data_IF_817929878245
#
_entry.id   IF_817929878245
#
_cell.length_a   1.000
_cell.length_b   1.000
_cell.length_c   1.000
_cell.angle_alpha   90.00
_cell.angle_beta   90.00
_cell.angle_gamma   90.00
#
_symmetry.space_group_name_H-M   'P 1'
#
loop_
_entity.id
_entity.type
_entity.pdbx_description
1 polymer ?
#
# COMPACT_ATOMS: atom_id res chain seq x y z
N UNK A 1 4.15 21.45 -15.67
CA UNK A 1 4.62 20.24 -14.45
C UNK A 1 4.56 19.03 -14.62
N UNK A 2 5.29 17.96 -14.27
CA UNK A 2 5.02 16.56 -14.62
C UNK A 2 5.34 16.30 -13.01
N UNK A 3 4.11 15.67 -12.44
CA UNK A 3 3.84 15.45 -11.06
C UNK A 3 4.49 14.22 -10.96
N UNK A 4 6.12 13.52 -10.43
CA UNK A 4 5.91 12.75 -9.94
C UNK A 4 5.39 11.63 -9.17
N UNK A 5 4.83 10.57 -9.73
CA UNK A 5 4.52 9.43 -8.89
C UNK A 5 4.12 9.09 -7.34
N UNK A 6 5.55 9.71 -7.04
CA UNK A 6 6.56 9.51 -5.43
C UNK A 6 5.38 10.82 -4.92
N UNK A 7 5.27 11.98 -5.30
CA UNK A 7 4.91 13.16 -4.82
C UNK A 7 3.37 13.30 -5.12
N UNK A 8 2.60 12.38 -6.07
CA UNK A 8 1.27 11.98 -5.84
C UNK A 8 1.15 11.03 -4.58
N UNK A 9 1.85 10.19 -4.44
CA UNK A 9 1.75 8.90 -2.87
C UNK A 9 1.96 9.99 -1.78
N UNK A 10 2.87 10.88 -1.52
CA UNK A 10 2.70 11.66 -0.27
C UNK A 10 1.57 12.33 0.11
N UNK A 11 1.03 13.26 -1.33
CA UNK A 11 0.35 14.05 -0.81
C UNK A 11 -0.98 12.69 -0.93
N UNK A 12 -1.48 11.58 -1.25
CA UNK A 12 -2.45 11.34 -0.49
C UNK A 12 -2.33 10.43 0.67
N UNK A 13 -0.96 10.11 1.11
CA UNK A 13 -0.34 9.67 2.48
C UNK A 13 -1.07 10.82 3.44
N UNK A 14 -0.38 12.11 3.05
CA UNK A 14 -0.63 13.22 4.28
C UNK A 14 -2.50 13.37 4.36
N UNK A 15 -3.26 12.86 2.91
CA UNK A 15 -4.47 13.49 3.22
C UNK A 15 -5.28 11.70 3.74
N UNK A 16 -4.55 11.08 4.09
CA UNK A 16 -5.05 9.55 5.10
C UNK A 16 -5.76 8.77 4.13
N UNK A 17 -5.72 9.31 2.18
CA UNK A 17 -5.98 8.18 1.46
C UNK A 17 -5.12 7.27 0.85
N UNK A 18 -5.07 6.47 2.00
CA UNK A 18 -4.36 5.09 1.84
C UNK A 18 -4.72 4.00 0.29
N UNK A 19 -5.73 4.05 0.39
CA UNK A 19 -6.52 3.20 -0.88
C UNK A 19 -5.60 3.41 -1.68
N UNK A 20 -5.68 5.28 -2.20
CA UNK A 20 -5.35 5.80 -3.15
C UNK A 20 -3.51 5.59 -3.31
N UNK A 21 -2.65 5.93 -2.23
CA UNK A 21 -1.61 5.68 -1.94
C UNK A 21 -1.31 4.50 -2.56
N UNK A 22 -1.83 3.12 -1.51
CA UNK A 22 -1.15 1.70 -2.12
C UNK A 22 -1.85 1.18 -3.57
N UNK A 23 -2.64 1.78 -4.33
CA UNK A 23 -2.36 1.51 -5.75
C UNK A 23 -1.64 2.20 -6.31
N UNK A 24 -0.54 3.11 -6.36
CA UNK A 24 0.33 3.55 -6.84
C UNK A 24 1.34 3.07 -5.90
N UNK A 25 1.53 2.93 -5.48
CA UNK A 25 2.71 2.59 -4.43
C UNK A 25 3.34 1.21 -4.65
N UNK A 26 1.87 0.19 -4.63
CA UNK A 26 1.93 -1.38 -4.90
C UNK A 26 3.31 -1.91 -6.12
N UNK A 27 2.93 -0.48 -7.15
CA UNK A 27 3.47 -0.75 -8.59
C UNK A 27 5.13 -0.59 -8.73
N UNK A 28 5.52 0.01 -7.70
CA UNK A 28 6.28 0.56 -7.73
C UNK A 28 7.95 -0.70 -7.88
N UNK A 29 9.12 -0.33 -8.73
CA UNK A 29 9.65 -1.30 -8.97
C UNK A 29 11.36 -1.69 -7.68
N UNK A 30 12.01 0.04 -7.49
CA UNK A 30 12.58 0.20 -6.47
C UNK A 30 12.74 0.37 -5.31
N UNK A 31 12.11 -0.56 -4.60
CA UNK A 31 11.39 -1.13 -3.01
C UNK A 31 11.78 -2.42 -2.41
N UNK A 32 12.94 -2.26 -0.97
CA UNK A 32 13.15 -3.41 -0.46
C UNK A 32 11.67 -4.60 -0.69
N UNK A 33 12.13 -5.79 -0.59
CA UNK A 33 11.37 -6.87 -0.95
C UNK A 33 10.22 -6.94 -0.12
N UNK A 34 10.19 -6.84 1.23
CA UNK A 34 9.48 -6.84 2.34
C UNK A 34 8.79 -5.41 1.86
N UNK A 35 8.84 -4.30 1.65
CA UNK A 35 7.99 -3.53 1.80
C UNK A 35 7.20 -3.52 0.54
N UNK A 36 7.76 -3.87 -0.58
CA UNK A 36 7.05 -4.58 -1.90
C UNK A 36 5.41 -5.55 -1.68
N UNK A 37 6.31 -6.21 -1.04
CA UNK A 37 5.38 -7.18 -0.50
C UNK A 37 4.27 -6.76 0.27
N UNK A 38 4.78 -5.84 1.26
CA UNK A 38 3.52 -5.44 2.33
C UNK A 38 2.75 -4.45 1.39
N UNK A 39 3.06 -3.81 0.73
CA UNK A 39 2.22 -2.82 -0.24
C UNK A 39 1.26 -3.30 -1.05
N UNK A 40 1.36 -4.75 -2.18
CA UNK A 40 1.00 -5.14 -2.56
C UNK A 40 -0.01 -5.97 -1.48
N UNK A 41 0.55 -6.84 -1.11
CA UNK A 41 -0.98 -7.17 -0.20
C UNK A 41 -1.83 -6.68 0.39
N UNK A 42 -1.04 -5.66 1.15
CA UNK A 42 -2.26 -4.69 1.58
C UNK A 42 -2.97 -3.87 0.01
N UNK A 43 -2.64 -3.69 -1.12
CA UNK A 43 -3.83 -3.53 -2.05
C UNK A 43 -5.03 -4.30 -2.64
N UNK A 44 -3.76 -5.89 -2.62
CA UNK A 44 -4.55 -6.89 -3.17
C UNK A 44 -5.87 -6.89 -2.22
N UNK A 45 -5.55 -7.37 -0.73
CA UNK A 45 -6.59 -7.67 0.75
C UNK A 45 -7.59 -7.01 0.47
N UNK A 46 -7.13 -5.52 0.33
CA UNK A 46 -8.88 -4.54 -0.12
C UNK A 46 -9.63 -4.84 -0.93
N UNK A 47 -8.82 -5.53 -2.17
CA UNK A 47 -10.01 -5.96 -3.21
C UNK A 47 -10.77 -6.83 -2.96
N UNK A 48 -9.75 -8.11 -2.94
CA UNK A 48 -10.56 -9.04 -2.63
C UNK A 48 -10.40 -9.83 -0.96
N UNK A 49 -10.58 -8.90 -0.21
CA UNK A 49 -10.36 -9.19 1.13
C UNK A 49 -10.73 -10.82 1.89
N UNK A 50 -12.07 -11.53 0.96
CA UNK A 50 -12.60 -12.87 1.72
C UNK A 50 -11.76 -13.99 0.99
N UNK A 51 -11.45 -13.58 0.01
CA UNK A 51 -10.52 -14.66 -1.14
C UNK A 51 -8.74 -14.49 0.11
N UNK A 52 -8.82 -13.79 0.83
CA UNK A 52 -7.02 -13.87 1.40
C UNK A 52 -7.39 -14.57 2.96
N UNK A 53 -9.02 -14.38 3.42
CA UNK A 53 -9.53 -14.77 4.97
C UNK A 53 -10.15 -16.36 4.72
N UNK A 54 -10.21 -17.26 3.10
CA UNK A 54 -10.33 -18.25 3.21
C UNK A 54 -8.85 -18.68 2.98
N UNK A 55 -7.95 -18.22 3.01
CA UNK A 55 -6.23 -18.45 3.05
C UNK A 55 -5.97 -18.61 3.91
N UNK A 56 -6.59 -17.99 5.35
CA UNK A 56 -6.41 -17.96 6.68
C UNK A 56 -5.23 -16.55 7.04
N UNK A 57 -5.42 -15.94 6.09
CA UNK A 57 -4.90 -14.58 6.26
C UNK A 57 -5.77 -13.40 6.59
N UNK A 58 -4.78 -12.80 8.08
CA UNK A 58 -5.69 -11.60 8.48
C UNK A 58 -5.13 -10.21 7.47
N UNK A 59 -6.39 -10.08 6.85
CA UNK A 59 -6.80 -8.78 6.24
C UNK A 59 -6.26 -7.86 6.73
N UNK A 60 -6.59 -7.66 7.82
CA UNK A 60 -6.46 -6.04 8.67
C UNK A 60 -5.26 -6.04 8.64
N UNK A 61 -4.58 -6.93 9.32
CA UNK A 61 -3.13 -6.72 9.86
C UNK A 61 -2.56 -6.18 8.53
N UNK A 62 -2.34 -7.00 7.66
CA UNK A 62 -2.13 -7.37 6.05
C UNK A 62 -2.19 -5.43 5.23
N UNK A 63 -3.76 -5.06 5.62
CA UNK A 63 -3.45 -3.53 5.53
C UNK A 63 -2.69 -2.43 6.13
N UNK A 64 -2.96 -2.73 7.69
CA UNK A 64 -1.91 -2.30 8.81
C UNK A 64 -0.56 -1.64 8.42
N UNK A 65 -0.33 -3.28 7.93
CA UNK A 65 1.18 -3.09 7.39
C UNK A 65 1.39 -2.33 6.27
N UNK A 66 0.77 -2.57 5.30
CA UNK A 66 1.30 -1.64 4.16
C UNK A 66 0.86 -0.13 4.52
N UNK A 67 0.02 -0.05 5.08
CA UNK A 67 -0.06 2.02 5.59
C UNK A 67 0.89 2.53 6.73
N UNK A 68 1.38 1.27 7.48
CA UNK A 68 3.05 1.79 8.31
C UNK A 68 3.76 1.24 7.56
N UNK A 69 4.14 0.81 6.24
CA UNK A 69 5.19 1.22 5.18
C UNK A 69 5.03 2.39 4.35
N UNK A 70 3.95 2.98 4.21
CA UNK A 70 3.70 4.23 3.07
C UNK A 70 3.54 5.28 4.20
N UNK A 71 3.59 5.40 5.53
CA UNK A 71 4.05 6.51 6.40
C UNK A 71 5.10 6.66 6.83
N UNK A 72 5.89 5.52 6.64
CA UNK A 72 7.12 5.26 6.81
C UNK A 72 8.13 5.74 5.71
N UNK A 73 7.76 5.32 4.42
CA UNK A 73 8.25 5.60 3.25
C UNK A 73 7.83 7.34 2.40
N UNK A 74 6.38 7.59 3.05
CA UNK A 74 6.04 8.54 2.20
C UNK A 74 5.27 9.64 2.98
N UNK A 75 5.00 9.59 4.56
CA UNK A 75 4.43 10.34 5.35
C UNK A 75 5.61 11.52 5.58
#
# INVERSE_FOLDING_TARGET
MLVKKTDQVRALVAQRDYAGALRIASKFRMLAADDKKALVMAHECRHSPDFYRQLGLDTDALQQKGITVLQRLYG
#
